data_IF_989386794047
#
_entry.id   IF_989386794047
#
_cell.length_a   1.000
_cell.length_b   1.000
_cell.length_c   1.000
_cell.angle_alpha   90.00
_cell.angle_beta   90.00
_cell.angle_gamma   90.00
#
_symmetry.space_group_name_H-M   'P 1'
#
loop_
_entity.id
_entity.type
_entity.pdbx_description
1 polymer ?
#
# COMPACT_ATOMS: atom_id res chain seq x y z
N UNK A 1 81.67 23.82 48.91
CA UNK A 1 80.65 24.61 48.65
C UNK A 1 80.05 24.56 46.89
N UNK A 2 81.02 23.80 46.14
CA UNK A 2 81.04 24.03 44.92
C UNK A 2 80.12 22.60 43.67
N UNK A 3 79.61 21.85 44.54
CA UNK A 3 79.08 20.36 43.80
C UNK A 3 77.61 20.61 44.08
N UNK A 4 76.74 21.70 44.87
CA UNK A 4 75.28 21.28 45.20
C UNK A 4 74.83 22.19 44.10
N UNK A 5 75.65 23.27 43.74
CA UNK A 5 74.57 24.14 42.51
C UNK A 5 75.04 23.57 41.24
N UNK A 6 75.89 22.85 40.90
CA UNK A 6 76.09 22.04 39.55
C UNK A 6 74.48 20.63 39.44
N UNK A 7 74.51 20.40 40.63
CA UNK A 7 73.39 19.12 40.36
C UNK A 7 71.87 20.21 40.26
N UNK A 8 71.61 21.44 41.00
CA UNK A 8 70.31 22.37 40.88
C UNK A 8 70.26 22.96 39.31
N UNK A 9 71.40 23.33 39.00
CA UNK A 9 71.47 23.38 38.03
C UNK A 9 70.81 22.72 36.44
N UNK A 10 71.71 21.33 36.49
CA UNK A 10 71.11 20.22 36.06
C UNK A 10 69.68 20.05 36.34
N UNK A 11 69.03 19.60 37.66
CA UNK A 11 67.66 19.57 38.17
C UNK A 11 66.49 20.56 37.39
N UNK A 12 67.29 21.74 37.05
CA UNK A 12 66.27 23.09 36.76
C UNK A 12 66.06 22.86 35.05
N UNK A 13 67.16 22.22 34.45
CA UNK A 13 67.23 21.93 32.78
C UNK A 13 66.59 20.45 32.24
N UNK A 14 66.60 19.84 33.37
CA UNK A 14 65.75 18.58 33.19
C UNK A 14 64.03 18.44 33.26
N UNK A 15 63.74 19.76 34.87
CA UNK A 15 62.66 20.33 34.61
C UNK A 15 61.86 21.11 34.09
N UNK A 16 62.78 22.19 33.40
CA UNK A 16 62.50 23.03 32.34
C UNK A 16 62.29 21.92 30.78
N UNK A 17 63.33 21.09 30.60
CA UNK A 17 62.19 19.99 29.67
C UNK A 17 61.30 19.31 29.28
N UNK A 18 61.25 18.62 30.64
CA UNK A 18 60.11 17.74 30.85
C UNK A 18 58.88 18.22 30.86
N UNK A 19 58.58 19.47 31.40
CA UNK A 19 57.80 20.31 31.39
C UNK A 19 57.57 20.67 29.91
N UNK A 20 58.24 21.22 29.37
CA UNK A 20 58.35 21.25 27.96
C UNK A 20 57.72 20.90 26.79
N UNK A 21 58.24 19.34 27.22
CA UNK A 21 57.81 18.32 26.44
C UNK A 21 56.72 17.57 26.85
N UNK A 22 56.27 18.00 27.85
CA UNK A 22 54.42 17.64 28.32
C UNK A 22 53.72 18.72 27.91
N UNK A 23 54.22 19.59 27.87
CA UNK A 23 53.44 21.08 27.19
C UNK A 23 53.22 21.03 25.37
N UNK A 24 54.42 20.79 24.91
CA UNK A 24 54.44 20.75 23.38
C UNK A 24 53.46 18.97 23.08
N UNK A 25 53.69 18.12 23.91
CA UNK A 25 52.79 16.77 23.71
C UNK A 25 51.23 17.21 24.20
N UNK A 26 51.18 18.04 25.03
CA UNK A 26 49.62 18.19 25.11
C UNK A 26 49.08 19.73 24.37
N UNK A 27 49.80 20.37 23.65
CA UNK A 27 49.64 20.84 22.87
C UNK A 27 49.42 20.66 21.40
N UNK A 28 49.63 19.28 20.79
CA UNK A 28 49.96 18.74 20.01
C UNK A 28 48.57 17.60 19.99
N UNK A 29 48.14 16.93 21.22
CA UNK A 29 47.23 16.26 21.64
C UNK A 29 45.50 17.23 21.65
N UNK A 30 45.95 18.52 22.20
CA UNK A 30 44.58 19.28 22.45
C UNK A 30 44.12 19.74 20.61
N UNK A 31 45.18 20.03 19.64
CA UNK A 31 45.09 20.29 18.25
C UNK A 31 44.26 19.40 17.76
N UNK A 32 44.70 17.89 17.69
CA UNK A 32 44.07 16.85 17.49
C UNK A 32 42.62 16.43 17.65
N UNK A 33 42.33 16.58 18.83
CA UNK A 33 40.86 16.82 19.72
C UNK A 33 39.93 17.80 18.84
N UNK A 34 41.14 18.97 18.99
CA UNK A 34 39.93 20.24 18.33
C UNK A 34 39.58 19.88 16.88
N UNK A 35 40.30 19.49 15.79
CA UNK A 35 40.33 18.89 14.79
C UNK A 35 38.99 18.09 15.02
N UNK A 36 38.99 17.08 15.20
CA UNK A 36 37.84 16.04 15.55
C UNK A 36 36.52 17.03 15.79
N UNK A 37 36.57 17.77 16.95
CA UNK A 37 35.15 18.23 17.02
C UNK A 37 35.12 19.34 16.29
N UNK A 38 36.01 19.73 15.14
CA UNK A 38 35.42 20.97 14.31
C UNK A 38 34.92 20.13 12.87
N UNK A 39 35.59 18.88 12.40
CA UNK A 39 35.00 18.03 11.20
C UNK A 39 33.52 17.56 12.30
N UNK A 40 33.52 16.71 13.10
CA UNK A 40 31.94 16.60 13.46
C UNK A 40 31.05 17.40 13.29
N UNK A 41 31.34 18.99 13.75
CA UNK A 41 30.50 20.38 13.78
C UNK A 41 30.17 20.50 12.40
N UNK A 42 31.34 20.42 11.42
CA UNK A 42 30.83 20.58 10.15
C UNK A 42 30.14 19.79 9.35
N UNK A 43 30.22 17.94 9.52
CA UNK A 43 29.48 16.89 9.26
C UNK A 43 27.73 17.20 9.90
N UNK A 44 27.45 17.59 11.17
CA UNK A 44 26.48 18.02 11.87
C UNK A 44 25.67 19.15 11.13
N UNK A 45 26.72 20.47 11.07
CA UNK A 45 25.90 21.55 10.02
C UNK A 45 25.59 20.96 8.58
N UNK A 46 26.16 20.21 7.63
CA UNK A 46 26.11 19.91 6.43
C UNK A 46 24.55 18.97 6.53
N UNK A 47 24.83 18.29 7.46
CA UNK A 47 23.70 17.36 8.01
C UNK A 47 22.23 18.23 8.18
N UNK A 48 22.04 19.45 8.95
CA UNK A 48 21.06 20.56 9.63
C UNK A 48 21.10 21.09 8.48
N UNK A 49 22.03 21.36 7.21
CA UNK A 49 21.46 21.96 6.10
C UNK A 49 21.12 21.18 5.04
N UNK A 50 21.13 19.76 4.93
CA UNK A 50 20.57 18.70 3.74
C UNK A 50 19.20 18.46 4.43
N UNK A 51 19.10 18.48 5.84
CA UNK A 51 17.58 18.44 6.02
C UNK A 51 16.49 19.39 5.83
N UNK A 52 17.29 20.86 5.63
CA UNK A 52 16.44 21.95 5.14
C UNK A 52 15.49 22.42 7.07
N UNK A 53 15.23 23.77 6.61
CA UNK A 53 13.99 24.23 7.48
C UNK A 53 12.97 23.44 8.34
N UNK A 54 12.88 23.16 9.59
CA UNK A 54 11.14 22.76 9.88
C UNK A 54 10.02 23.40 9.57
N UNK A 55 9.28 22.76 8.75
CA UNK A 55 8.28 23.18 8.45
C UNK A 55 6.80 22.65 9.05
N UNK A 56 5.89 23.46 9.36
CA UNK A 56 4.79 23.27 10.51
C UNK A 56 3.75 22.28 9.27
N UNK A 57 3.51 20.74 9.49
CA UNK A 57 2.59 20.49 9.08
C UNK A 57 1.62 19.49 9.90
N UNK A 58 0.49 18.93 9.52
CA UNK A 58 -0.68 18.84 10.26
C UNK A 58 -0.22 17.23 10.31
N UNK A 59 -0.94 17.51 11.94
CA UNK A 59 -1.26 15.42 12.44
C UNK A 59 -2.93 15.62 13.46
N UNK A 60 -3.08 14.58 13.70
CA UNK A 60 -4.17 14.41 14.91
C UNK A 60 -3.61 14.62 16.04
N UNK A 61 -4.62 15.14 17.03
CA UNK A 61 -4.71 15.23 18.24
C UNK A 61 -4.41 13.91 19.14
N UNK A 62 -5.30 13.32 18.63
CA UNK A 62 -5.74 11.58 19.11
C UNK A 62 -5.70 10.39 18.26
N UNK A 63 -5.91 9.12 18.54
CA UNK A 63 -5.91 8.22 17.43
C UNK A 63 -7.23 8.11 16.48
N UNK A 64 -6.76 8.52 15.61
CA UNK A 64 -8.18 8.32 14.18
C UNK A 64 -8.63 6.59 13.61
N UNK A 65 -9.94 6.48 13.57
CA UNK A 65 -9.91 5.20 13.33
C UNK A 65 -10.44 5.48 11.68
N UNK A 66 -10.63 4.71 10.71
CA UNK A 66 -11.04 4.26 8.96
C UNK A 66 -12.27 4.60 9.20
N UNK A 67 -12.61 5.47 8.15
CA UNK A 67 -13.91 6.56 8.07
C UNK A 67 -14.52 7.18 9.21
N UNK A 68 -13.65 7.87 10.23
CA UNK A 68 -13.91 8.96 10.51
C UNK A 68 -13.75 10.37 10.17
N UNK A 69 -14.68 11.10 10.28
CA UNK A 69 -14.81 12.28 9.74
C UNK A 69 -13.88 13.26 10.34
N UNK A 70 -12.85 14.16 9.33
CA UNK A 70 -12.21 14.94 9.62
C UNK A 70 -13.02 16.35 10.51
N UNK A 71 -12.27 16.60 11.50
CA UNK A 71 -12.97 17.80 12.26
C UNK A 71 -11.44 18.58 12.39
N UNK A 72 -11.93 20.03 12.28
CA UNK A 72 -10.43 21.01 12.77
C UNK A 72 -10.25 21.05 14.46
N UNK A 73 -10.77 20.51 14.66
CA UNK A 73 -10.65 20.40 16.56
C UNK A 73 -9.76 19.03 16.73
N UNK A 74 -9.59 18.03 15.97
CA UNK A 74 -8.64 16.97 15.78
C UNK A 74 -7.57 17.12 15.37
N UNK A 75 -7.33 18.34 14.78
CA UNK A 75 -5.69 18.81 13.77
C UNK A 75 -5.00 19.04 15.18
N UNK A 76 -3.65 18.77 15.10
CA UNK A 76 -2.25 19.65 15.38
C UNK A 76 -1.25 19.96 14.33
N UNK A 77 -0.29 20.64 14.95
CA UNK A 77 0.59 21.11 14.27
C UNK A 77 1.55 19.64 14.17
N UNK A 78 2.85 19.63 14.01
CA UNK A 78 4.10 18.66 14.14
C UNK A 78 4.75 19.37 13.20
N UNK A 79 6.18 19.29 13.56
CA UNK A 79 7.59 20.05 12.67
C UNK A 79 8.23 18.55 12.00
N UNK A 80 8.22 19.28 10.13
CA UNK A 80 8.95 18.13 9.65
C UNK A 80 10.11 18.55 8.83
N UNK A 81 11.01 18.42 8.79
CA UNK A 81 12.05 18.76 7.98
C UNK A 81 11.71 19.13 6.52
N UNK A 82 11.65 20.21 6.07
CA UNK A 82 11.58 20.80 4.88
C UNK A 82 11.42 19.42 3.65
N UNK A 83 13.01 19.05 3.81
CA UNK A 83 13.80 18.22 2.71
C UNK A 83 12.68 17.13 2.55
N UNK A 84 11.48 16.76 3.44
CA UNK A 84 10.75 15.68 3.03
C UNK A 84 8.82 16.37 1.83
N UNK A 85 8.86 17.14 2.65
CA UNK A 85 8.20 18.07 2.29
C UNK A 85 7.79 17.95 0.66
N UNK A 86 6.40 17.31 0.54
CA UNK A 86 5.96 17.15 -1.11
C UNK A 86 4.20 17.85 -1.27
N UNK A 87 3.86 18.37 -2.08
CA UNK A 87 2.37 18.41 -2.75
C UNK A 87 1.49 17.58 -1.85
N UNK A 88 1.50 16.46 -1.60
CA UNK A 88 1.15 15.47 -1.07
C UNK A 88 0.33 16.01 0.83
N UNK A 89 1.36 16.47 1.26
CA UNK A 89 1.47 16.89 2.59
C UNK A 89 0.27 17.95 2.45
N UNK A 90 -0.45 17.83 3.64
CA UNK A 90 -1.69 18.48 4.54
C UNK A 90 -0.94 19.68 5.12
N UNK A 91 -0.80 20.72 4.07
CA UNK A 91 -0.28 22.06 5.08
C UNK A 91 -1.45 23.10 6.08
N UNK A 92 -2.74 22.97 5.14
CA UNK A 92 -3.38 23.66 5.70
C UNK A 92 -4.71 23.18 6.17
N UNK A 93 -5.71 22.98 6.98
CA UNK A 93 -6.43 22.56 7.34
C UNK A 93 -7.93 22.39 6.55
N UNK A 94 -7.75 23.38 5.16
CA UNK A 94 -8.76 23.30 4.41
C UNK A 94 -8.79 22.16 3.26
N UNK A 95 -7.36 21.53 3.10
CA UNK A 95 -7.19 20.57 2.24
C UNK A 95 -8.08 19.54 2.98
N UNK A 96 -8.08 19.14 3.76
CA UNK A 96 -8.19 17.66 4.78
C UNK A 96 -9.92 17.52 4.95
N UNK A 97 -11.13 19.04 5.21
CA UNK A 97 -11.85 19.81 5.63
C UNK A 97 -13.00 18.65 4.39
N UNK A 98 -14.19 18.20 5.04
CA UNK A 98 -15.10 17.73 4.52
C UNK A 98 -14.76 16.20 4.29
N UNK A 99 -13.47 15.77 4.33
CA UNK A 99 -12.64 14.26 4.20
C UNK A 99 -13.09 13.12 5.52
N UNK A 100 -12.54 12.23 4.81
CA UNK A 100 -12.81 11.17 6.12
C UNK A 100 -11.60 10.17 6.12
N UNK A 101 -11.02 9.98 7.32
CA UNK A 101 -9.31 9.06 7.61
C UNK A 101 -9.81 7.60 6.54
N UNK A 102 -9.05 7.41 5.38
CA UNK A 102 -8.92 6.19 5.11
C UNK A 102 -8.23 4.82 5.83
N UNK A 103 -7.39 5.02 7.03
CA UNK A 103 -6.90 4.49 7.80
C UNK A 103 -6.59 5.33 8.99
N UNK A 104 -6.37 4.39 10.33
CA UNK A 104 -6.24 4.84 11.71
C UNK A 104 -4.70 5.81 11.35
N UNK A 105 -5.39 6.36 12.42
CA UNK A 105 -3.90 7.76 12.03
C UNK A 105 -3.38 7.94 13.56
N UNK A 106 -2.00 7.63 14.30
CA UNK A 106 -1.79 8.35 15.18
C UNK A 106 -1.23 9.46 15.36
N UNK A 107 -1.30 10.06 16.54
CA UNK A 107 -0.89 11.44 17.10
C UNK A 107 0.70 11.13 16.52
N UNK A 108 1.22 13.08 15.93
CA UNK A 108 2.88 12.50 15.76
C UNK A 108 2.98 12.08 13.95
N UNK A 109 2.34 11.66 13.54
CA UNK A 109 2.15 11.09 12.06
C UNK A 109 1.65 12.67 11.16
N UNK A 110 2.50 12.55 10.29
CA UNK A 110 2.56 13.84 9.19
C UNK A 110 1.30 13.44 8.15
N UNK A 111 0.30 14.07 8.28
CA UNK A 111 -0.91 13.90 7.47
C UNK A 111 -0.64 14.09 5.92
N UNK A 112 -0.59 13.53 4.75
CA UNK A 112 -0.73 13.45 3.22
C UNK A 112 -2.24 13.13 2.70
N UNK A 113 -2.58 13.72 1.92
CA UNK A 113 -4.24 13.53 0.82
C UNK A 113 -4.54 12.27 0.64
N UNK A 114 -3.23 11.73 0.61
CA UNK A 114 -3.32 9.99 0.34
C UNK A 114 -4.55 9.18 1.57
N UNK A 115 -4.16 9.96 2.72
CA UNK A 115 -4.75 9.17 3.88
C UNK A 115 -6.23 9.60 4.18
N UNK A 116 -6.82 10.61 3.04
CA UNK A 116 -8.12 10.98 3.01
C UNK A 116 -8.82 10.52 2.21
N UNK A 117 -10.50 10.39 2.16
CA UNK A 117 -11.79 9.79 1.49
C UNK A 117 -12.53 10.90 0.80
N UNK A 118 -13.05 11.53 0.32
CA UNK A 118 -13.84 12.38 0.01
C UNK A 118 -15.67 12.27 0.21
N UNK A 119 -15.41 10.71 0.45
CA UNK A 119 -16.99 9.56 0.61
C UNK A 119 -16.71 9.59 2.08
N UNK A 120 -17.90 9.34 2.65
CA UNK A 120 -18.15 9.03 4.03
C UNK A 120 -17.79 7.57 3.93
N UNK A 121 -17.33 6.70 4.72
CA UNK A 121 -18.00 4.63 4.94
C UNK A 121 -19.11 4.67 5.03
N UNK A 122 -19.64 4.49 4.05
CA UNK A 122 -21.67 3.97 4.30
C UNK A 122 -21.63 2.92 4.96
N UNK A 123 -22.10 2.92 6.14
CA UNK A 123 -22.73 2.23 7.54
C UNK A 123 -23.06 0.84 7.04
N UNK A 124 -23.11 0.60 5.72
CA UNK A 124 -24.01 -0.20 5.16
C UNK A 124 -22.74 -1.51 4.83
N UNK A 125 -21.22 -0.67 4.27
CA UNK A 125 -20.04 -1.71 4.50
C UNK A 125 -19.27 -2.29 4.71
N UNK A 126 -19.70 -3.95 4.34
CA UNK A 126 -19.23 -4.72 4.34
C UNK A 126 -18.51 -5.88 4.03
N UNK A 127 -17.86 -6.53 4.27
CA UNK A 127 -16.93 -7.72 3.81
C UNK A 127 -17.74 -8.67 3.13
N UNK A 128 -17.41 -8.41 1.76
CA UNK A 128 -18.23 -9.57 1.07
C UNK A 128 -17.02 -10.28 0.19
N UNK A 129 -17.39 -11.52 -0.05
CA UNK A 129 -16.94 -12.93 -1.44
C UNK A 129 -17.90 -12.99 -2.42
N UNK A 130 -16.90 -12.45 -2.99
CA UNK A 130 -17.66 -11.99 -5.11
C UNK A 130 -17.00 -13.41 -5.24
N UNK A 131 -17.88 -13.72 -6.24
CA UNK A 131 -17.76 -14.94 -7.03
C UNK A 131 -17.98 -14.29 -8.77
N UNK A 132 -16.89 -15.10 -9.33
CA UNK A 132 -16.88 -14.70 -11.08
C UNK A 132 -16.36 -15.86 -11.85
N UNK A 133 -16.50 -15.92 -13.06
CA UNK A 133 -15.98 -17.30 -13.51
C UNK A 133 -14.62 -16.96 -13.79
N UNK A 134 -14.62 -15.90 -14.25
CA UNK A 134 -12.77 -15.52 -14.52
C UNK A 134 -12.90 -14.43 -13.99
N UNK A 135 -11.56 -14.06 -13.68
CA UNK A 135 -10.39 -12.71 -13.43
C UNK A 135 -8.75 -12.94 -13.89
N UNK A 136 -8.47 -11.54 -14.12
CA UNK A 136 -7.58 -11.27 -14.99
C UNK A 136 -5.81 -11.92 -14.31
N UNK A 137 -5.39 -12.67 -15.29
CA UNK A 137 -4.61 -13.45 -14.56
C UNK A 137 -3.25 -12.33 -13.88
N UNK A 138 -2.99 -13.04 -12.47
CA UNK A 138 -2.06 -12.27 -11.32
C UNK A 138 -2.82 -11.05 -10.98
N UNK A 139 -4.17 -11.37 -10.79
CA UNK A 139 -4.92 -10.84 -9.75
C UNK A 139 -4.38 -10.80 -8.21
N UNK A 140 -3.93 -9.63 -7.30
CA UNK A 140 -3.59 -9.67 -5.83
C UNK A 140 -4.20 -8.52 -5.39
N UNK A 141 -3.63 -9.26 -4.40
CA UNK A 141 -4.90 -8.03 -2.90
C UNK A 141 -3.59 -7.08 -3.10
N UNK A 142 -4.86 -5.69 -2.97
CA UNK A 142 -4.71 -4.38 -3.22
C UNK A 142 -5.10 -3.78 -4.70
N UNK A 143 -5.06 -4.61 -5.18
CA UNK A 143 -5.50 -4.12 -6.68
C UNK A 143 -7.09 -3.42 -6.99
N UNK A 144 -7.60 -3.14 -7.69
CA UNK A 144 -8.15 -2.69 -8.13
C UNK A 144 -9.27 -3.16 -9.64
N UNK A 145 -10.77 -3.54 -9.65
CA UNK A 145 -11.39 -4.31 -10.11
C UNK A 145 -13.14 -3.66 -10.22
N UNK A 146 -13.30 -4.27 -11.89
CA UNK A 146 -14.35 -3.59 -12.49
C UNK A 146 -15.51 -5.48 -12.13
N UNK A 147 -16.58 -5.69 -11.50
CA UNK A 147 -17.50 -6.99 -11.77
C UNK A 147 -18.52 -6.37 -13.09
N UNK A 148 -18.08 -7.12 -13.57
CA UNK A 148 -18.89 -7.06 -15.52
C UNK A 148 -19.40 -8.37 -15.52
N UNK A 149 -20.59 -8.40 -16.13
CA UNK A 149 -21.66 -9.51 -16.50
C UNK A 149 -21.88 -9.23 -18.05
N UNK A 150 -21.63 -10.35 -18.73
CA UNK A 150 -21.76 -10.78 -20.49
C UNK A 150 -22.69 -11.71 -20.24
N UNK A 151 -23.82 -11.61 -21.04
CA UNK A 151 -24.74 -11.98 -21.63
C UNK A 151 -24.32 -12.92 -23.35
N UNK A 152 -25.20 -13.72 -23.31
CA UNK A 152 -24.48 -14.81 -24.07
C UNK A 152 -24.14 -14.55 -25.44
N UNK A 153 -25.37 -13.22 -26.28
CA UNK A 153 -24.45 -12.50 -27.37
C UNK A 153 -23.48 -11.57 -27.47
N UNK A 154 -22.75 -11.81 -26.00
CA UNK A 154 -21.72 -10.17 -26.45
C UNK A 154 -21.78 -9.13 -25.71
N UNK A 155 -23.19 -8.34 -25.18
CA UNK A 155 -23.94 -7.60 -24.12
C UNK A 155 -23.02 -7.64 -22.80
N UNK A 156 -22.14 -6.50 -22.59
CA UNK A 156 -21.29 -6.10 -21.33
C UNK A 156 -22.06 -5.32 -21.09
N UNK A 157 -22.08 -5.69 -19.19
CA UNK A 157 -22.21 -4.53 -18.42
C UNK A 157 -21.72 -4.65 -17.33
N UNK A 158 -21.01 -3.17 -17.11
CA UNK A 158 -20.63 -3.26 -15.86
C UNK A 158 -21.36 -3.34 -14.16
N UNK A 159 -21.39 -4.65 -13.29
CA UNK A 159 -22.11 -4.76 -12.43
C UNK A 159 -21.88 -3.51 -11.14
N UNK A 160 -20.19 -4.02 -10.85
CA UNK A 160 -20.05 -2.95 -9.98
C UNK A 160 -18.65 -2.39 -10.39
N UNK A 161 -18.31 -1.35 -9.74
CA UNK A 161 -16.99 -0.75 -10.75
C UNK A 161 -16.18 -0.37 -9.41
N UNK A 162 -14.51 -0.02 -9.79
CA UNK A 162 -14.02 0.37 -8.91
C UNK A 162 -13.42 -0.48 -7.58
N UNK A 163 -13.75 -1.45 -7.47
CA UNK A 163 -13.84 -2.39 -6.86
C UNK A 163 -12.35 -2.79 -5.83
N UNK A 164 -11.96 -2.69 -4.34
CA UNK A 164 -10.43 -2.98 -3.89
C UNK A 164 -10.89 -4.70 -3.91
N UNK A 165 -9.67 -4.92 -4.17
CA UNK A 165 -9.07 -6.77 -4.31
C UNK A 165 -8.66 -6.54 -2.56
N UNK A 166 -9.41 -6.95 -1.19
CA UNK A 166 -8.60 -7.02 -0.08
C UNK A 166 -7.84 -8.56 0.09
N UNK A 167 -8.74 -9.61 -1.09
CA UNK A 167 -7.93 -10.84 -0.69
C UNK A 167 -8.36 -11.86 -2.13
N UNK A 168 -7.35 -12.66 -2.28
CA UNK A 168 -7.46 -13.59 -3.44
C UNK A 168 -7.22 -15.21 -2.62
N UNK A 169 -8.79 -15.39 -2.81
CA UNK A 169 -8.87 -16.97 -2.62
C UNK A 169 -9.18 -17.95 -3.55
N UNK A 170 -9.05 -19.00 -3.86
CA UNK A 170 -9.15 -20.55 -4.79
C UNK A 170 -10.47 -20.07 -5.31
N UNK A 171 -11.54 -19.55 -5.01
CA UNK A 171 -13.03 -19.28 -5.77
C UNK A 171 -13.40 -18.19 -5.39
N UNK A 172 -12.96 -17.00 -5.00
CA UNK A 172 -13.42 -15.96 -4.40
C UNK A 172 -12.33 -14.93 -3.68
N UNK A 173 -13.33 -13.57 -4.49
CA UNK A 173 -12.45 -12.12 -4.15
C UNK A 173 -13.21 -11.44 -3.06
N UNK A 174 -12.33 -11.70 -2.16
CA UNK A 174 -13.19 -10.54 -0.76
C UNK A 174 -12.75 -9.10 -0.90
N UNK A 175 -14.05 -8.68 -0.89
CA UNK A 175 -14.35 -6.82 -1.14
C UNK A 175 -14.90 -6.21 -0.06
N UNK A 176 -15.24 -5.20 -0.30
CA UNK A 176 -15.97 -4.15 0.38
C UNK A 176 -17.27 -3.84 -0.13
N UNK A 177 -18.23 -4.41 0.01
CA UNK A 177 -19.49 -3.81 -0.65
C UNK A 177 -20.21 -3.08 0.11
N UNK A 178 -20.87 -1.87 -0.17
CA UNK A 178 -22.35 -0.99 0.39
C UNK A 178 -23.47 -1.96 0.68
N UNK A 179 -24.52 -0.98 1.08
CA UNK A 179 -25.79 -2.33 0.99
C UNK A 179 -26.35 -2.13 -0.60
N UNK A 180 -26.22 -0.92 -1.30
CA UNK A 180 -27.02 -1.14 -2.94
C UNK A 180 -26.04 -2.18 -3.86
N UNK A 181 -25.13 -1.89 -3.81
CA UNK A 181 -24.00 -2.58 -4.06
C UNK A 181 -23.84 -4.39 -4.06
N UNK A 182 -24.51 -4.73 -2.52
CA UNK A 182 -24.36 -6.28 -2.40
C UNK A 182 -26.19 -6.39 -2.98
N UNK A 183 -27.16 -5.52 -2.91
CA UNK A 183 -28.36 -5.76 -3.73
C UNK A 183 -28.33 -5.70 -5.24
N UNK A 184 -27.42 -4.92 -5.84
CA UNK A 184 -27.01 -5.04 -7.07
C UNK A 184 -26.35 -6.45 -8.02
N UNK A 185 -25.28 -6.60 -7.12
CA UNK A 185 -24.55 -7.76 -7.08
C UNK A 185 -25.60 -9.41 -7.00
N UNK A 186 -26.46 -9.17 -6.24
CA UNK A 186 -27.38 -10.44 -6.02
C UNK A 186 -28.53 -10.56 -7.15
N UNK A 187 -28.60 -9.70 -7.64
CA UNK A 187 -29.54 -9.60 -9.43
C UNK A 187 -28.54 -9.71 -10.02
N UNK A 188 -27.28 -9.80 -10.34
CA UNK A 188 -26.73 -9.74 -11.41
C UNK A 188 -25.83 -11.27 -11.14
N UNK A 189 -26.09 -11.82 -10.07
CA UNK A 189 -25.82 -13.53 -9.56
C UNK A 189 -27.02 -14.48 -10.26
N UNK A 190 -28.44 -13.61 -10.48
CA UNK A 190 -29.55 -14.18 -10.28
C UNK A 190 -29.83 -14.05 -12.01
N UNK A 191 -29.25 -12.87 -12.50
CA UNK A 191 -29.57 -13.03 -14.19
C UNK A 191 -28.46 -14.03 -14.43
N UNK A 192 -27.32 -13.93 -14.07
CA UNK A 192 -26.21 -15.25 -14.52
C UNK A 192 -26.44 -16.34 -14.57
N UNK A 193 -27.34 -16.37 -12.88
CA UNK A 193 -27.39 -18.38 -12.92
C UNK A 193 -28.63 -18.25 -13.89
N UNK A 194 -29.41 -17.49 -14.19
CA UNK A 194 -30.82 -17.77 -15.44
C UNK A 194 -29.57 -18.15 -16.44
N UNK A 195 -28.75 -17.80 -17.14
CA UNK A 195 -28.57 -17.51 -18.49
C UNK A 195 -27.02 -18.16 -18.49
N UNK A 196 -26.38 -18.52 -17.38
CA UNK A 196 -25.08 -19.49 -17.60
C UNK A 196 -24.89 -20.42 -18.49
N UNK A 197 -26.22 -21.44 -18.58
CA UNK A 197 -26.41 -22.05 -19.47
C UNK A 197 -26.49 -21.85 -21.35
N UNK A 198 -26.73 -20.41 -21.25
CA UNK A 198 -27.05 -19.82 -22.52
C UNK A 198 -25.70 -19.50 -22.58
N UNK A 199 -24.57 -19.46 -21.70
CA UNK A 199 -23.22 -18.51 -22.13
C UNK A 199 -23.51 -16.83 -21.55
N UNK A 200 -23.77 -17.16 -20.14
CA UNK A 200 -23.69 -15.87 -19.54
C UNK A 200 -22.29 -16.09 -19.00
N UNK A 201 -21.83 -14.85 -18.31
CA UNK A 201 -20.67 -15.16 -17.97
C UNK A 201 -20.17 -14.10 -17.11
N UNK A 202 -19.91 -13.82 -15.50
CA UNK A 202 -19.25 -13.30 -14.66
C UNK A 202 -17.45 -13.19 -14.85
N UNK A 203 -17.32 -11.80 -14.85
CA UNK A 203 -15.90 -11.22 -15.04
C UNK A 203 -15.37 -10.26 -14.33
N UNK A 204 -14.26 -10.13 -13.67
CA UNK A 204 -13.46 -9.02 -12.89
C UNK A 204 -12.14 -8.75 -13.89
N UNK A 205 -12.41 -7.45 -14.21
CA UNK A 205 -11.45 -6.97 -14.72
C UNK A 205 -10.54 -6.02 -14.09
N UNK A 206 -9.45 -6.15 -14.27
CA UNK A 206 -8.65 -5.17 -13.29
C UNK A 206 -7.83 -3.45 -14.09
N UNK A 207 -7.71 -2.76 -13.40
CA UNK A 207 -7.49 -1.48 -13.80
C UNK A 207 -5.98 -1.68 -13.51
N UNK A 208 -5.43 -1.39 -14.68
CA UNK A 208 -4.23 -1.18 -15.30
C UNK A 208 -3.57 0.16 -13.81
N UNK A 209 -4.26 1.51 -13.92
CA UNK A 209 -3.49 2.19 -13.35
C UNK A 209 -4.61 2.83 -12.24
N UNK A 210 -5.24 1.99 -11.10
CA UNK A 210 -6.09 2.76 -10.54
C UNK A 210 -6.63 3.91 -9.73
N UNK A 211 -5.31 4.69 -10.03
CA UNK A 211 -5.62 5.46 -8.79
C UNK A 211 -5.46 7.18 -9.88
N UNK A 212 -5.38 7.13 -11.37
CA UNK A 212 -5.84 7.95 -12.28
C UNK A 212 -6.96 7.46 -13.31
N UNK A 213 -7.47 6.47 -13.49
CA UNK A 213 -8.41 6.04 -14.24
C UNK A 213 -9.35 6.12 -13.49
N UNK A 214 -10.61 6.61 -14.15
CA UNK A 214 -11.83 7.28 -13.65
C UNK A 214 -12.72 6.05 -13.30
N UNK A 215 -13.90 5.80 -12.42
CA UNK A 215 -14.15 4.47 -12.24
C UNK A 215 -15.53 4.07 -13.94
N UNK A 216 -15.46 2.81 -14.25
CA UNK A 216 -16.49 2.90 -14.66
C UNK A 216 -17.82 3.35 -14.23
N UNK A 217 -18.74 3.22 -15.24
CA UNK A 217 -19.87 3.77 -14.61
C UNK A 217 -21.01 2.38 -15.04
N UNK A 218 -21.69 2.33 -13.48
CA UNK A 218 -22.36 1.14 -13.61
C UNK A 218 -23.43 0.80 -14.58
N UNK A 219 -23.68 0.06 -15.48
CA UNK A 219 -24.33 0.29 -16.88
C UNK A 219 -25.54 -0.97 -16.42
N UNK A 220 -25.16 -2.29 -15.33
CA UNK A 220 -25.98 -3.51 -15.30
C UNK A 220 -27.69 -2.80 -14.94
N UNK A 221 -28.51 -3.14 -15.23
CA UNK A 221 -30.05 -2.99 -14.34
C UNK A 221 -30.62 -3.84 -14.05
N UNK A 222 -31.05 -3.97 -12.96
CA UNK A 222 -31.13 -5.09 -11.87
C UNK A 222 -32.93 -5.02 -12.21
N UNK A 223 -33.58 -5.86 -11.37
CA UNK A 223 -34.85 -6.79 -11.91
C UNK A 223 -35.61 -6.31 -11.21
N UNK A 224 -37.05 -5.79 -11.29
CA UNK A 224 -38.13 -4.75 -10.50
C UNK A 224 -38.14 -5.56 -9.17
N UNK A 225 -38.01 -6.77 -8.98
CA UNK A 225 -37.77 -7.18 -7.23
C UNK A 225 -36.66 -6.09 -6.70
N UNK A 226 -35.58 -6.55 -7.14
CA UNK A 226 -34.14 -6.00 -6.66
C UNK A 226 -34.22 -4.55 -6.18
N UNK A 227 -34.76 -3.83 -7.39
CA UNK A 227 -35.01 -2.85 -7.73
C UNK A 227 -35.92 -1.94 -6.57
N UNK A 228 -37.25 -2.73 -6.43
CA UNK A 228 -37.94 -2.36 -4.89
C UNK A 228 -37.30 -2.31 -3.85
N UNK A 229 -36.35 -3.80 -3.30
CA UNK A 229 -35.60 -3.92 -2.59
C UNK A 229 -34.40 -2.67 -1.97
N UNK A 230 -33.61 -2.33 -3.13
CA UNK A 230 -32.88 -1.03 -3.31
C UNK A 230 -33.88 0.11 -2.89
N UNK A 231 -35.00 0.36 -3.53
CA UNK A 231 -35.50 1.46 -3.72
C UNK A 231 -36.26 1.90 -2.25
N UNK A 232 -37.03 0.58 -1.51
CA UNK A 232 -37.82 0.78 -0.17
C UNK A 232 -36.43 0.62 1.12
N UNK A 233 -35.65 -0.14 0.88
CA UNK A 233 -34.58 -0.13 2.42
C UNK A 233 -34.05 0.95 2.98
N UNK A 234 -34.57 1.50 3.77
CA UNK A 234 -33.67 2.79 4.56
C UNK A 234 -32.57 2.81 5.01
N UNK A 235 -31.55 1.67 4.56
CA UNK A 235 -30.25 1.72 4.98
C UNK A 235 -29.56 2.02 3.85
N UNK A 236 -30.15 1.39 2.47
CA UNK A 236 -29.28 2.11 1.61
C UNK A 236 -29.62 3.62 1.09
N UNK A 237 -28.15 4.49 1.08
CA UNK A 237 -27.98 5.23 0.64
C UNK A 237 -27.99 6.00 -0.56
N UNK A 238 -27.52 5.55 -1.28
CA UNK A 238 -27.60 5.00 -3.11
C UNK A 238 -28.66 4.78 -3.41
N UNK A 239 -29.74 5.53 -4.00
CA UNK A 239 -30.49 5.21 -4.91
C UNK A 239 -30.63 5.01 -6.08
N UNK A 240 -30.79 4.10 -6.90
CA UNK A 240 -31.33 3.68 -8.48
C UNK A 240 -32.03 4.69 -9.00
N UNK A 241 -31.82 5.20 -10.25
CA UNK A 241 -32.29 5.96 -11.14
C UNK A 241 -33.66 4.93 -11.84
N UNK A 242 -34.83 4.61 -10.92
CA UNK A 242 -35.76 3.89 -11.23
C UNK A 242 -36.19 3.81 -12.79
N UNK A 243 -36.28 4.98 -13.53
CA UNK A 243 -36.65 4.94 -14.62
C UNK A 243 -36.14 4.58 -15.63
N UNK A 244 -34.59 5.11 -15.70
CA UNK A 244 -33.64 4.76 -16.45
C UNK A 244 -33.26 3.06 -16.38
N UNK A 245 -33.34 2.54 -14.86
CA UNK A 245 -32.95 1.17 -15.01
C UNK A 245 -34.57 0.16 -15.56
N UNK A 246 -35.27 0.75 -15.58
CA UNK A 246 -36.60 0.27 -16.17
C UNK A 246 -36.28 -0.04 -18.13
N UNK A 247 -36.09 1.28 -18.46
CA UNK A 247 -35.67 1.24 -19.88
C UNK A 247 -34.85 0.20 -20.17
N UNK A 248 -33.73 0.68 -19.59
CA UNK A 248 -32.34 -0.65 -19.65
C UNK A 248 -32.56 -2.55 -19.34
N UNK A 249 -33.50 -2.41 -18.41
CA UNK A 249 -33.59 -4.03 -18.22
C UNK A 249 -35.10 -4.44 -19.30
N UNK A 250 -35.59 -3.50 -19.92
CA UNK A 250 -36.59 -4.07 -20.87
C UNK A 250 -35.56 -4.20 -22.40
N UNK A 251 -34.38 -3.53 -22.06
CA UNK A 251 -33.83 -3.85 -23.56
C UNK A 251 -32.94 -5.25 -23.45
N UNK A 252 -32.32 -5.44 -22.41
CA UNK A 252 -31.32 -6.85 -21.76
C UNK A 252 -32.78 -7.68 -21.82
N UNK A 253 -33.98 -7.77 -21.16
CA UNK A 253 -34.92 -8.59 -21.02
C UNK A 253 -35.47 -8.89 -22.47
N UNK A 254 -35.23 -8.13 -23.68
CA UNK A 254 -35.92 -8.42 -24.91
C UNK A 254 -34.44 -9.13 -25.88
N UNK A 255 -33.66 -8.69 -25.55
CA UNK A 255 -32.07 -9.35 -25.97
C UNK A 255 -32.06 -10.96 -25.77
N UNK A 256 -32.15 -11.18 -24.09
CA UNK A 256 -32.39 -12.56 -23.71
C UNK A 256 -33.18 -13.29 -24.34
N UNK A 257 -34.47 -12.94 -24.57
CA UNK A 257 -35.71 -13.45 -25.02
C UNK A 257 -35.63 -14.16 -26.96
N UNK A 258 -34.45 -13.35 -27.20
CA UNK A 258 -34.28 -14.09 -28.67
C UNK A 258 -32.82 -15.17 -28.84
N UNK A 259 -32.31 -15.44 -27.27
CA UNK A 259 -31.51 -16.57 -27.73
C UNK A 259 -31.84 -17.91 -28.31
N UNK A 260 -31.57 -18.52 -29.12
CA UNK A 260 -32.16 -19.60 -29.57
C UNK A 260 -31.11 -21.29 -29.01
N UNK A 261 -31.64 -22.03 -28.66
CA UNK A 261 -31.52 -23.02 -28.08
C UNK A 261 -29.98 -23.80 -28.92
N UNK A 262 -29.47 -23.41 -30.07
CA UNK A 262 -28.49 -23.84 -31.18
C UNK A 262 -27.70 -22.80 -30.95
N UNK A 263 -28.17 -21.44 -30.37
CA UNK A 263 -26.82 -20.44 -30.33
C UNK A 263 -26.17 -20.52 -28.46
N UNK A 264 -27.17 -20.68 -27.81
CA UNK A 264 -26.90 -21.01 -26.42
C UNK A 264 -26.18 -22.34 -26.28
N UNK A 265 -26.37 -23.71 -26.69
CA UNK A 265 -25.30 -24.56 -26.85
C UNK A 265 -23.78 -23.93 -27.33
N UNK A 266 -24.09 -23.81 -28.62
CA UNK A 266 -22.92 -23.00 -29.01
C UNK A 266 -21.54 -22.41 -28.49
N UNK A 267 -22.63 -20.86 -27.81
CA UNK A 267 -22.08 -20.09 -26.68
C UNK A 267 -21.26 -20.56 -26.01
N UNK A 268 -22.16 -21.52 -24.84
CA UNK A 268 -22.17 -22.09 -23.92
C UNK A 268 -20.61 -22.91 -23.94
N UNK A 269 -21.17 -23.66 -25.00
CA UNK A 269 -19.66 -24.92 -24.92
C UNK A 269 -17.86 -24.08 -25.47
N UNK A 270 -18.13 -22.68 -25.76
CA UNK A 270 -17.14 -21.96 -26.36
C UNK A 270 -16.27 -21.11 -25.32
N UNK A 271 -17.65 -20.83 -24.33
CA UNK A 271 -17.43 -20.05 -22.84
C UNK A 271 -16.82 -20.90 -22.10
N UNK A 272 -17.08 -21.90 -21.99
CA UNK A 272 -16.58 -22.92 -21.28
C UNK A 272 -15.13 -23.30 -21.76
N UNK A 273 -14.68 -23.68 -22.81
CA UNK A 273 -13.50 -23.53 -23.62
C UNK A 273 -12.40 -22.29 -23.05
N UNK A 274 -12.99 -21.11 -23.38
CA UNK A 274 -12.19 -20.15 -23.08
C UNK A 274 -11.59 -19.89 -21.15
N UNK A 275 -13.09 -20.00 -20.48
CA UNK A 275 -12.62 -20.19 -19.27
C UNK A 275 -12.00 -21.12 -18.78
N UNK A 276 -11.79 -22.35 -19.38
CA UNK A 276 -10.81 -23.30 -19.13
C UNK A 276 -9.15 -23.28 -19.48
N UNK A 277 -9.34 -22.31 -20.49
CA UNK A 277 -7.78 -22.01 -20.58
C UNK A 277 -7.30 -20.78 -19.71
N UNK A 278 -8.53 -19.97 -19.52
CA UNK A 278 -8.18 -18.68 -18.39
C UNK A 278 -7.69 -19.17 -17.02
N UNK A 279 -8.22 -20.16 -16.49
CA UNK A 279 -8.06 -21.06 -15.64
C UNK A 279 -6.39 -21.33 -15.90
N UNK A 280 -6.16 -22.46 -16.87
CA UNK A 280 -5.34 -22.84 -16.55
C UNK A 280 -3.87 -22.12 -16.72
N UNK A 281 -4.15 -20.96 -17.72
CA UNK A 281 -3.10 -19.78 -17.17
C UNK A 281 -2.90 -19.06 -15.81
N UNK A 282 -3.85 -19.10 -15.20
CA UNK A 282 -4.03 -18.77 -13.64
C UNK A 282 -3.13 -19.99 -12.80
N UNK A 283 -3.39 -21.14 -13.36
CA UNK A 283 -2.34 -22.08 -12.78
C UNK A 283 -1.38 -22.22 -12.64
N UNK A 284 -0.82 -22.10 -14.52
CA UNK A 284 1.03 -21.68 -14.56
C UNK A 284 1.04 -20.53 -13.82
N UNK A 285 0.63 -19.39 -13.62
CA UNK A 285 1.08 -17.98 -13.04
C UNK A 285 1.29 -18.12 -11.75
N UNK A 286 0.43 -19.12 -11.25
CA UNK A 286 0.84 -19.90 -9.31
C UNK A 286 1.95 -20.19 -9.16
N UNK A 287 1.91 -21.40 -10.38
CA UNK A 287 3.05 -22.05 -10.31
C UNK A 287 4.41 -21.43 -10.79
N UNK A 288 4.69 -20.25 -11.34
CA UNK A 288 6.13 -19.83 -11.80
C UNK A 288 5.94 -18.44 -10.43
N UNK A 289 4.69 -18.23 -10.13
CA UNK A 289 5.21 -17.24 -8.64
C UNK A 289 5.70 -17.79 -7.77
N UNK A 290 5.14 -18.96 -7.16
CA UNK A 290 5.43 -20.10 -5.94
C UNK A 290 7.34 -20.57 -6.58
N UNK A 291 7.51 -20.70 -7.68
CA UNK A 291 8.71 -20.92 -7.62
C UNK A 291 9.55 -20.02 -7.74
N UNK A 292 9.54 -18.90 -8.44
CA UNK A 292 10.15 -17.64 -8.03
C UNK A 292 10.82 -17.27 -6.78
N UNK A 293 9.52 -17.49 -5.76
CA UNK A 293 9.24 -17.12 -4.46
C UNK A 293 10.56 -18.43 -3.56
N UNK A 294 10.07 -19.28 -3.76
CA UNK A 294 11.23 -20.25 -3.41
C UNK A 294 12.40 -20.21 -3.56
N UNK A 295 13.19 -19.94 -4.98
CA UNK A 295 14.29 -19.30 -5.71
C UNK A 295 15.05 -18.25 -4.71
N UNK A 296 14.07 -17.62 -4.87
CA UNK A 296 14.14 -16.38 -3.92
C UNK A 296 14.98 -16.22 -2.15
N UNK A 297 13.92 -17.43 -1.38
CA UNK A 297 14.68 -17.98 -0.17
C UNK A 297 15.40 -18.08 0.00
N UNK A 298 16.22 -18.95 -1.01
CA UNK A 298 16.91 -20.23 -1.41
C UNK A 298 18.10 -19.11 -1.39
N UNK A 299 18.17 -18.51 -2.41
CA UNK A 299 19.62 -16.99 -2.52
C UNK A 299 19.52 -16.32 -1.17
N UNK A 300 18.38 -15.88 -0.24
CA UNK A 300 18.39 -15.02 1.18
C UNK A 300 19.18 -15.81 1.87
N UNK A 301 18.80 -17.04 2.23
CA UNK A 301 19.12 -18.14 2.93
C UNK A 301 20.77 -18.24 2.74
N UNK A 302 21.29 -18.30 1.24
CA UNK A 302 22.27 -18.66 0.79
C UNK A 302 23.27 -16.95 1.44
N UNK A 303 22.92 -16.09 1.26
CA UNK A 303 23.68 -14.53 1.57
C UNK A 303 23.69 -14.75 2.84
N UNK A 304 22.69 -14.63 3.98
CA UNK A 304 22.66 -14.83 5.10
C UNK A 304 24.01 -15.71 5.83
N UNK A 305 24.09 -17.43 4.83
CA UNK A 305 25.12 -17.99 5.44
C UNK A 305 26.45 -17.68 4.99
N UNK A 306 26.44 -17.11 3.57
CA UNK A 306 28.02 -16.61 3.23
C UNK A 306 28.67 -15.59 4.56
N UNK A 307 27.37 -14.14 4.75
CA UNK A 307 27.33 -13.40 5.73
C UNK A 307 27.97 -13.23 7.17
N UNK A 308 27.17 -14.73 7.83
CA UNK A 308 27.42 -15.08 9.16
C UNK A 308 28.65 -15.83 8.48
N UNK A 309 29.42 -16.72 8.00
CA UNK A 309 31.07 -17.42 7.95
C UNK A 309 32.04 -15.96 7.35
N UNK A 310 31.76 -15.09 6.90
CA UNK A 310 32.55 -13.70 6.99
C UNK A 310 32.47 -12.88 8.55
N UNK A 311 32.00 -13.21 8.76
CA UNK A 311 31.70 -12.66 10.20
C UNK A 311 32.46 -13.62 11.15
N UNK A 312 32.42 -14.55 11.27
CA UNK A 312 32.90 -15.71 11.98
C UNK A 312 34.44 -15.82 11.81
N UNK A 313 34.70 -15.70 10.19
CA UNK A 313 36.59 -15.39 9.81
C UNK A 313 36.56 -14.35 10.20
N UNK A 314 36.25 -13.24 10.09
CA UNK A 314 36.84 -11.80 10.77
C UNK A 314 37.02 -11.70 12.86
N UNK A 315 36.32 -12.25 13.48
CA UNK A 315 36.44 -12.70 14.79
C UNK A 315 37.34 -13.56 15.00
N UNK A 316 37.52 -14.45 13.83
CA UNK A 316 38.97 -15.60 14.63
C UNK A 316 40.49 -14.61 14.12
N UNK A 317 40.48 -13.94 13.03
CA UNK A 317 41.25 -12.87 12.72
C UNK A 317 41.81 -12.37 13.58
N UNK A 318 40.98 -11.73 14.82
CA UNK A 318 40.55 -10.35 15.75
C UNK A 318 41.37 -11.29 17.12
N UNK A 319 40.99 -12.58 17.35
CA UNK A 319 41.39 -12.91 18.47
C UNK A 319 42.89 -13.83 17.89
N UNK A 320 43.33 -14.02 17.22
CA UNK A 320 45.08 -14.45 16.47
C UNK A 320 45.89 -13.03 16.60
N UNK A 321 45.13 -11.66 16.56
CA UNK A 321 46.22 -11.01 17.03
C UNK A 321 46.25 -9.96 18.04
N UNK A 322 45.36 -10.51 18.86
CA UNK A 322 45.68 -10.56 20.71
C UNK A 322 46.12 -11.09 21.18
N UNK A 323 46.44 -12.44 20.56
CA UNK A 323 47.21 -13.63 21.02
C UNK A 323 49.23 -13.37 20.89
N UNK A 324 49.54 -12.57 20.19
CA UNK A 324 51.00 -12.98 19.60
C UNK A 324 52.10 -11.76 20.29
N UNK A 325 51.31 -11.38 21.74
CA UNK A 325 51.70 -10.52 22.66
C UNK A 325 52.37 -11.17 23.83
N UNK A 326 53.67 -12.35 23.78
CA UNK A 326 54.23 -13.07 24.72
C UNK A 326 55.36 -13.19 24.48
#
# INVERSE_FOLDING_TARGET
MRNWMKYLIVTLIVALLTNGGQFYLWNQYIAQVKVGYETEIEVLNATIQDIGTLVDVYSVRAATFPGQEVKQEDLMLVQTPESLINDSYVLEPQQVMDKFYKIAISPGTPLTDDMFMSEALDDTTRETDLIADSWSVGLKKGDYVDLEITYPYGDKYVVLSHIRVENVNANTIKTYLTGSQRHIYNGALVDYFLHVDNGASLNLVKYTEPGIQEPSKVTYSVTDNILSVITEDPNVMEKINTTLNQEKRTMITNSLSTISDEDASALSSGRRGTLSDITGAEKEHTQMVNELEETRQKELEKQQREAAANQQSNNSNLSIQEGVVN
#
